data_IF_920507844551
#
_entry.id   IF_920507844551
#
_cell.length_a   1.000
_cell.length_b   1.000
_cell.length_c   1.000
_cell.angle_alpha   90.00
_cell.angle_beta   90.00
_cell.angle_gamma   90.00
#
_symmetry.space_group_name_H-M   'P 1'
#
loop_
_entity.id
_entity.type
_entity.pdbx_description
1 polymer ?
#
# COMPACT_ATOMS: atom_id res chain seq x y z
N UNK A 1 -6.27 9.20 22.29
CA UNK A 1 -6.08 7.62 23.34
C UNK A 1 -6.10 6.70 21.93
N UNK A 2 -6.80 7.17 21.22
CA UNK A 2 -7.48 6.23 20.38
C UNK A 2 -6.44 5.66 18.83
N UNK A 3 -5.42 6.84 18.86
CA UNK A 3 -4.59 6.75 17.58
C UNK A 3 -3.38 5.58 17.81
N UNK A 4 -2.83 5.96 19.13
CA UNK A 4 -2.08 4.97 19.22
C UNK A 4 -1.97 3.43 19.38
N UNK A 5 -3.24 3.09 19.07
CA UNK A 5 -3.89 1.42 18.51
C UNK A 5 -4.17 1.36 17.20
N UNK A 6 -3.64 2.45 16.31
CA UNK A 6 -4.12 1.89 15.13
C UNK A 6 -2.37 1.86 14.36
N UNK A 7 -1.12 2.21 14.89
CA UNK A 7 -0.13 2.05 14.50
C UNK A 7 0.34 0.80 14.65
N UNK A 8 1.10 0.25 13.60
CA UNK A 8 1.45 -1.24 13.79
C UNK A 8 3.22 -0.99 14.29
N UNK A 9 3.68 -2.05 14.08
CA UNK A 9 4.88 -1.94 15.02
C UNK A 9 5.78 -3.05 13.99
N UNK A 10 6.92 -2.04 13.06
CA UNK A 10 7.38 -2.36 11.84
C UNK A 10 8.49 -2.89 12.49
N UNK A 11 9.56 -4.30 11.77
CA UNK A 11 10.55 -4.30 12.24
C UNK A 11 11.74 -3.25 11.61
N UNK A 12 13.28 -3.04 12.63
CA UNK A 12 14.01 -1.59 12.52
C UNK A 12 14.56 -1.36 11.56
N UNK A 13 14.53 -2.53 10.77
CA UNK A 13 15.29 -2.36 8.94
C UNK A 13 13.84 -1.86 8.17
N UNK A 14 13.00 -1.42 8.36
CA UNK A 14 11.79 -0.74 7.62
C UNK A 14 12.12 0.95 7.71
N UNK A 15 12.56 2.00 7.06
CA UNK A 15 13.00 3.06 6.85
C UNK A 15 11.52 3.91 6.68
N UNK A 16 10.81 4.56 7.61
CA UNK A 16 10.38 5.88 7.30
C UNK A 16 10.30 6.27 6.07
N UNK A 17 8.92 6.21 5.31
CA UNK A 17 8.91 7.05 3.68
C UNK A 17 10.07 8.94 3.65
N UNK A 18 10.32 9.55 5.07
CA UNK A 18 10.65 10.68 5.11
C UNK A 18 12.46 10.25 5.41
N UNK A 19 12.77 9.08 5.49
CA UNK A 19 14.04 8.55 5.92
C UNK A 19 14.97 8.15 4.20
N UNK A 20 14.86 9.11 3.58
CA UNK A 20 15.22 8.58 2.65
C UNK A 20 17.20 8.72 2.21
N UNK A 21 17.84 8.00 1.55
CA UNK A 21 19.51 8.56 0.92
C UNK A 21 19.08 10.28 0.76
N UNK A 22 20.58 10.69 1.12
CA UNK A 22 20.87 11.76 0.99
C UNK A 22 20.07 13.00 0.33
N UNK A 23 19.43 12.33 -1.05
CA UNK A 23 18.87 12.57 -1.59
C UNK A 23 17.26 11.95 -1.98
N UNK A 24 16.79 11.84 -0.88
CA UNK A 24 15.30 10.12 -0.51
C UNK A 24 14.19 11.41 -0.94
N UNK A 25 13.55 9.58 -0.70
CA UNK A 25 12.66 9.80 -1.89
C UNK A 25 11.49 11.24 -1.60
N UNK A 26 11.54 12.00 -0.25
CA UNK A 26 11.02 13.51 -0.49
C UNK A 26 11.58 14.56 -1.38
N UNK A 27 13.07 14.19 -1.31
CA UNK A 27 14.06 15.12 -2.77
C UNK A 27 12.86 15.22 -3.52
N UNK A 28 12.83 14.20 -4.11
CA UNK A 28 12.62 13.51 -5.70
C UNK A 28 11.34 13.71 -6.08
N UNK A 29 10.32 14.68 -6.63
CA UNK A 29 9.21 14.61 -7.01
C UNK A 29 8.40 13.12 -7.23
N UNK A 30 9.15 12.75 -8.15
CA UNK A 30 8.70 11.19 -8.70
C UNK A 30 8.02 10.47 -7.61
N UNK A 31 9.21 10.25 -6.73
CA UNK A 31 9.20 9.33 -5.70
C UNK A 31 8.14 9.31 -4.49
N UNK A 32 8.29 10.69 -4.61
CA UNK A 32 7.37 11.55 -3.54
C UNK A 32 5.69 11.01 -4.26
N UNK A 33 5.62 11.05 -5.32
CA UNK A 33 4.40 10.94 -6.42
C UNK A 33 4.10 9.29 -6.05
N UNK A 34 4.93 8.73 -5.88
CA UNK A 34 4.78 6.89 -6.56
C UNK A 34 4.12 6.91 -4.59
N UNK A 35 4.80 7.10 -3.46
CA UNK A 35 4.34 7.37 -2.13
C UNK A 35 3.47 7.84 -1.70
N UNK A 36 2.81 8.59 -2.74
CA UNK A 36 1.32 9.49 -2.33
C UNK A 36 0.13 8.39 -3.45
N UNK A 37 0.38 7.73 -4.06
CA UNK A 37 0.33 6.52 -4.95
C UNK A 37 -0.46 5.36 -3.51
N UNK A 38 0.14 5.07 -2.98
CA UNK A 38 0.11 4.47 -1.54
C UNK A 38 -0.68 4.68 -0.52
N UNK A 39 -1.79 3.88 0.03
CA UNK A 39 -2.23 4.02 1.13
C UNK A 39 -2.30 2.64 2.12
N UNK A 40 -2.41 2.55 3.10
CA UNK A 40 -2.87 1.77 4.12
C UNK A 40 -4.04 1.26 4.49
N UNK A 41 -4.44 0.01 3.86
CA UNK A 41 -5.57 -0.65 3.91
C UNK A 41 -5.96 -1.41 5.30
N UNK A 42 -7.08 -0.84 5.73
CA UNK A 42 -7.99 -0.72 7.02
C UNK A 42 -9.47 -1.61 6.70
N UNK A 43 -9.82 -3.02 6.75
CA UNK A 43 -10.90 -3.42 6.53
C UNK A 43 -11.40 -4.65 7.87
N UNK A 44 -12.46 -5.08 7.59
CA UNK A 44 -13.05 -5.96 8.48
C UNK A 44 -13.16 -7.41 7.83
N UNK A 45 -12.32 -8.66 8.33
CA UNK A 45 -12.64 -10.26 7.60
C UNK A 45 -13.72 -10.90 7.88
N UNK A 46 -14.25 -11.37 7.45
CA UNK A 46 -15.36 -12.37 7.48
C UNK A 46 -15.63 -12.48 8.86
N UNK A 47 -14.70 -13.19 9.59
CA UNK A 47 -14.99 -13.67 11.20
C UNK A 47 -14.84 -12.70 11.80
N UNK A 48 -14.99 -10.98 11.27
CA UNK A 48 -15.22 -10.13 11.87
C UNK A 48 -14.41 -9.47 12.80
N UNK A 49 -12.32 -9.60 12.76
CA UNK A 49 -11.48 -9.53 12.83
C UNK A 49 -11.39 -7.84 12.12
N UNK A 50 -10.15 -7.45 12.09
CA UNK A 50 -9.75 -6.01 11.87
C UNK A 50 -8.53 -6.56 11.45
N UNK A 51 -8.06 -6.14 9.64
CA UNK A 51 -7.03 -6.36 9.13
C UNK A 51 -6.60 -5.59 8.51
N UNK A 52 -5.13 -5.12 8.35
CA UNK A 52 -3.96 -3.89 7.73
C UNK A 52 -3.77 -4.82 6.63
N UNK A 53 -3.37 -4.16 5.32
CA UNK A 53 -2.80 -4.32 4.28
C UNK A 53 -2.46 -3.04 3.77
N UNK A 54 -1.25 -3.28 2.38
CA UNK A 54 -1.00 -1.94 1.82
C UNK A 54 -2.00 -2.36 0.13
N UNK A 55 -1.78 -1.05 -0.28
CA UNK A 55 -2.28 -0.73 -1.95
C UNK A 55 -2.12 0.11 -2.49
N UNK A 56 -1.95 0.15 -3.65
CA UNK A 56 -1.49 1.60 -4.40
C UNK A 56 -2.64 1.89 -5.53
N UNK A 57 -2.93 3.11 -5.83
CA UNK A 57 -3.88 3.23 -6.86
C UNK A 57 -2.80 3.38 -7.90
N UNK A 58 -3.73 2.68 -9.23
CA UNK A 58 -3.07 2.72 -10.60
C UNK A 58 -3.75 3.16 -11.70
N UNK A 59 -3.36 3.73 -12.29
CA UNK A 59 -3.61 4.67 -13.74
C UNK A 59 -4.34 3.60 -14.77
N UNK A 60 -5.81 3.60 -15.16
CA UNK A 60 -5.92 3.10 -16.17
C UNK A 60 -5.88 2.93 -17.57
N UNK A 61 -5.41 2.50 -18.78
CA UNK A 61 -4.71 2.85 -19.83
C UNK A 61 -5.63 4.07 -20.87
N UNK A 62 -6.65 4.18 -20.85
CA UNK A 62 -7.01 5.80 -21.44
C UNK A 62 -6.93 7.19 -20.23
N UNK A 63 -6.40 6.94 -19.12
CA UNK A 63 -6.28 7.56 -17.89
C UNK A 63 -7.64 8.57 -17.58
N UNK A 64 -8.41 7.83 -17.09
CA UNK A 64 -9.88 8.11 -17.10
C UNK A 64 -9.72 8.58 -14.93
N UNK A 65 -8.55 8.13 -14.94
CA UNK A 65 -8.40 8.21 -13.50
C UNK A 65 -9.45 7.30 -12.56
N UNK A 66 -10.15 6.48 -12.97
CA UNK A 66 -10.91 5.59 -12.28
C UNK A 66 -10.07 5.07 -11.49
N UNK A 67 -10.84 5.08 -9.81
CA UNK A 67 -9.74 4.50 -8.65
C UNK A 67 -9.53 3.26 -8.51
N UNK A 68 -8.92 2.59 -9.66
CA UNK A 68 -8.49 1.08 -9.54
C UNK A 68 -7.26 0.70 -8.24
N UNK A 69 -7.15 0.17 -7.65
CA UNK A 69 -6.84 -0.13 -6.56
C UNK A 69 -6.02 -1.38 -6.24
N UNK A 70 -4.59 -1.59 -6.58
CA UNK A 70 -4.13 -2.95 -6.76
C UNK A 70 -3.47 -3.15 -5.35
N UNK A 71 -3.62 -4.32 -5.11
CA UNK A 71 -3.22 -4.99 -4.04
C UNK A 71 -3.52 -6.70 -3.75
N UNK A 72 -3.05 -7.47 -2.71
CA UNK A 72 -2.51 -8.71 -2.61
C UNK A 72 -3.97 -9.66 -2.43
N UNK A 73 -4.13 -10.65 -2.86
CA UNK A 73 -4.85 -11.56 -2.96
C UNK A 73 -5.12 -12.23 -1.38
N UNK A 74 -4.65 -12.44 -0.35
CA UNK A 74 -4.57 -13.33 0.96
C UNK A 74 -5.08 -11.79 1.48
N UNK A 75 -5.01 -9.93 0.76
CA UNK A 75 -5.96 -9.30 2.18
C UNK A 75 -7.34 -9.51 1.47
N UNK A 76 -7.93 -9.50 0.18
CA UNK A 76 -9.14 -9.81 -0.42
C UNK A 76 -9.51 -11.41 -1.28
N UNK A 77 -9.72 -11.70 -0.21
CA UNK A 77 -10.14 -13.35 -0.21
C UNK A 77 -11.81 -13.46 -0.97
N UNK A 78 -12.27 -12.89 -0.50
CA UNK A 78 -14.01 -12.21 -0.73
C UNK A 78 -14.22 -10.70 -0.83
N UNK A 79 -15.28 -10.52 -1.50
CA UNK A 79 -16.11 -9.37 -1.93
C UNK A 79 -16.12 -8.35 -0.22
N UNK A 80 -15.86 -9.08 1.07
CA UNK A 80 -16.51 -8.71 1.82
C UNK A 80 -15.68 -7.94 2.50
N UNK A 81 -14.31 -8.08 2.31
CA UNK A 81 -13.14 -7.24 2.72
C UNK A 81 -13.15 -5.73 1.99
N UNK A 82 -13.26 -6.25 0.91
CA UNK A 82 -13.18 -4.74 -0.02
C UNK A 82 -14.73 -4.14 0.11
N UNK A 83 -15.67 -4.39 0.53
CA UNK A 83 -16.80 -3.67 0.72
C UNK A 83 -16.67 -3.31 2.24
N UNK A 84 -15.78 -3.26 3.13
CA UNK A 84 -15.54 -2.78 4.49
C UNK A 84 -14.16 -1.98 4.65
N UNK A 85 -13.65 -1.77 3.44
CA UNK A 85 -12.12 -0.94 3.25
C UNK A 85 -12.15 0.56 4.05
N UNK A 86 -11.43 0.68 4.37
CA UNK A 86 -10.91 1.96 4.46
C UNK A 86 -9.46 2.32 4.12
N UNK A 87 -9.25 3.15 3.35
CA UNK A 87 -7.76 3.64 2.98
C UNK A 87 -7.66 4.99 3.66
N UNK A 88 -6.28 4.76 3.82
CA UNK A 88 -5.72 5.76 5.29
C UNK A 88 -4.55 6.49 3.85
N UNK A 89 -4.36 7.32 4.00
CA UNK A 89 -3.48 8.48 2.89
C UNK A 89 -3.02 9.07 3.89
N UNK A 90 -1.58 9.36 3.56
CA UNK A 90 -0.81 9.97 3.60
C UNK A 90 -0.21 9.74 5.17
N UNK A 91 -0.52 8.90 5.74
CA UNK A 91 -0.38 7.80 6.81
C UNK A 91 1.05 7.79 7.32
N UNK A 92 1.92 8.56 7.00
CA UNK A 92 2.99 8.72 6.64
C UNK A 92 4.43 9.08 8.28
N UNK A 93 5.55 8.93 8.39
CA UNK A 93 6.29 9.42 9.78
C UNK A 93 6.01 10.69 9.47
N UNK A 94 6.09 11.79 10.68
CA UNK A 94 6.23 13.50 10.30
C UNK A 94 7.90 13.94 10.35
N UNK A 95 8.60 12.95 10.54
CA UNK A 95 10.11 12.95 10.43
C UNK A 95 10.54 11.64 10.02
N UNK A 96 11.92 11.54 9.70
CA UNK A 96 12.65 10.48 9.57
C UNK A 96 12.63 9.39 11.23
N UNK A 97 13.05 9.82 11.71
CA UNK A 97 13.56 9.67 13.05
C UNK A 97 12.33 9.54 14.25
N UNK A 98 10.66 10.31 13.70
CA UNK A 98 9.74 10.49 14.74
C UNK A 98 8.86 9.07 14.35
N UNK A 99 8.11 8.53 15.40
CA UNK A 99 7.12 7.32 15.95
C UNK A 99 6.07 8.15 15.24
N UNK A 100 5.61 10.01 15.74
CA UNK A 100 4.63 10.01 15.46
C UNK A 100 3.83 10.33 14.04
N UNK A 101 2.56 9.61 14.64
CA UNK A 101 1.72 10.13 13.25
C UNK A 101 1.10 11.77 13.16
N UNK A 102 1.07 11.91 11.71
CA UNK A 102 0.83 13.14 10.87
C UNK A 102 -0.74 13.14 11.35
N UNK A 103 -0.89 14.74 11.98
CA UNK A 103 -2.10 15.19 12.33
C UNK A 103 -3.27 15.04 11.03
N UNK A 104 -2.31 15.34 9.59
CA UNK A 104 -3.40 15.70 8.33
C UNK A 104 -3.40 14.63 7.77
N UNK A 105 -3.10 12.81 7.97
CA UNK A 105 -3.72 12.02 7.20
C UNK A 105 -5.41 11.34 6.72
N UNK A 106 -5.39 11.31 5.56
CA UNK A 106 -6.98 11.21 5.33
C UNK A 106 -7.70 9.72 5.10
N UNK A 107 -8.62 9.39 6.19
CA UNK A 107 -9.67 8.13 5.60
C UNK A 107 -10.56 8.55 5.13
N UNK A 108 -10.38 7.42 3.70
CA UNK A 108 -11.10 7.18 3.16
C UNK A 108 -11.96 6.41 2.95
N UNK A 109 -13.58 6.18 3.23
CA UNK A 109 -14.43 5.53 3.37
C UNK A 109 -15.15 5.22 2.36
N UNK A 110 -16.14 4.22 2.35
CA UNK A 110 -16.99 3.74 1.41
C UNK A 110 -16.82 2.45 0.83
N UNK A 111 -15.81 2.00 1.44
CA UNK A 111 -15.51 0.28 0.80
C UNK A 111 -14.96 0.74 -0.91
N UNK A 112 -15.19 -0.66 -1.69
CA UNK A 112 -14.77 -1.13 -2.81
C UNK A 112 -15.48 -1.88 -3.27
N UNK A 113 -15.42 -1.98 -4.84
CA UNK A 113 -15.91 -3.54 -5.31
C UNK A 113 -14.25 -4.27 -5.69
N UNK A 114 -14.31 -5.08 -5.08
CA UNK A 114 -13.62 -6.36 -5.78
C UNK A 114 -13.76 -6.85 -7.32
N UNK A 115 -12.80 -6.44 -8.34
CA UNK A 115 -13.10 -6.61 -9.99
C UNK A 115 -11.95 -7.75 -9.78
N UNK A 116 -11.11 -8.53 -9.30
CA UNK A 116 -10.69 -9.72 -9.85
C UNK A 116 -9.67 -10.12 -9.11
N UNK A 117 -8.78 -11.32 -8.56
CA UNK A 117 -8.00 -11.57 -7.74
C UNK A 117 -7.49 -12.93 -8.50
N UNK A 118 -6.18 -12.85 -7.98
CA UNK A 118 -5.68 -14.58 -7.86
C UNK A 118 -5.07 -15.20 -7.02
N UNK A 119 -5.43 -15.98 -6.55
CA UNK A 119 -4.57 -17.02 -5.59
C UNK A 119 -3.05 -17.12 -5.83
N UNK A 120 -3.14 -17.74 -7.30
CA UNK A 120 -1.61 -17.92 -7.37
C UNK A 120 -0.68 -16.95 -7.94
N UNK A 121 -1.22 -16.19 -7.86
CA UNK A 121 -0.19 -14.55 -8.24
C UNK A 121 -0.32 -13.40 -7.39
N UNK A 122 -1.11 -14.26 -6.59
CA UNK A 122 -0.92 -12.98 -4.72
C UNK A 122 -1.62 -11.38 -5.34
N UNK A 123 -2.43 -11.44 -6.10
CA UNK A 123 -2.93 -9.90 -6.36
C UNK A 123 -4.47 -10.01 -6.28
N UNK A 124 -4.93 -8.80 -5.82
CA UNK A 124 -6.25 -8.20 -6.09
C UNK A 124 -6.29 -6.83 -6.86
N UNK A 125 -7.53 -6.76 -7.76
CA UNK A 125 -7.43 -4.92 -8.13
C UNK A 125 -9.15 -5.30 -7.66
N UNK A 126 -9.06 -4.13 -7.43
CA UNK A 126 -10.26 -3.14 -6.41
C UNK A 126 -10.74 -2.19 -7.41
N UNK A 127 -11.86 -1.74 -7.13
CA UNK A 127 -12.07 -0.27 -7.84
C UNK A 127 -12.95 0.62 -6.48
N UNK A 128 -12.50 1.59 -5.75
CA UNK A 128 -12.99 2.47 -4.62
C UNK A 128 -14.16 2.76 -5.33
N UNK A 129 -15.32 2.82 -4.15
CA UNK A 129 -16.49 3.79 -4.88
C UNK A 129 -16.59 5.17 -4.81
N UNK A 130 -15.65 5.98 -4.02
CA UNK A 130 -15.47 7.32 -3.66
C UNK A 130 -14.27 7.56 -4.84
N UNK A 131 -13.92 8.76 -5.02
CA UNK A 131 -13.02 9.31 -5.25
C UNK A 131 -12.20 9.67 -4.20
N UNK A 132 -10.35 9.50 -4.63
CA UNK A 132 -9.68 9.28 -3.91
C UNK A 132 -9.27 11.18 -3.40
N UNK A 133 -8.76 11.26 -1.92
CA UNK A 133 -8.89 12.80 -1.72
C UNK A 133 -7.61 13.70 -2.71
N UNK A 134 -7.47 14.89 -2.58
CA UNK A 134 -6.43 15.38 -3.24
C UNK A 134 -5.32 15.39 -2.84
N UNK A 135 -4.25 15.86 -3.77
CA UNK A 135 -2.76 14.94 -3.37
C UNK A 135 -2.67 13.54 -3.66
N UNK A 136 -3.71 12.47 -3.88
CA UNK A 136 -3.16 11.05 -4.08
C UNK A 136 -3.01 10.83 -5.18
N UNK A 137 -1.91 10.07 -5.80
CA UNK A 137 -1.17 9.98 -7.16
C UNK A 137 -1.71 8.58 -7.44
N UNK A 138 -1.27 8.48 -8.53
CA UNK A 138 -1.94 7.42 -9.66
C UNK A 138 -0.29 6.85 -10.19
N UNK A 139 -0.35 5.63 -9.89
CA UNK A 139 0.89 5.12 -10.37
C UNK A 139 0.38 4.36 -12.00
N UNK A 140 1.42 4.69 -12.81
CA UNK A 140 1.44 4.28 -13.40
C UNK A 140 2.33 2.07 -13.39
N UNK A 141 2.02 1.58 -14.31
CA UNK A 141 2.34 0.02 -14.26
C UNK A 141 3.18 -0.38 -15.88
N UNK A 142 3.46 -1.35 -15.25
CA UNK A 142 4.17 -1.99 -16.64
C UNK A 142 4.18 -3.52 -16.54
N UNK A 143 3.81 -4.06 -17.65
CA UNK A 143 3.45 -5.73 -17.34
C UNK A 143 4.32 -6.61 -18.22
N UNK A 144 5.97 -5.48 -18.37
CA UNK A 144 6.81 -6.44 -19.15
C UNK A 144 7.84 -6.93 -17.86
N UNK A 145 8.03 -8.18 -18.26
CA UNK A 145 9.64 -8.50 -17.60
C UNK A 145 10.25 -7.93 -17.18
N UNK A 146 10.83 -7.78 -15.86
CA UNK A 146 11.72 -6.87 -15.22
C UNK A 146 12.72 -7.47 -15.43
N UNK A 147 14.05 -7.16 -15.89
CA UNK A 147 15.40 -7.83 -15.75
C UNK A 147 16.38 -8.05 -14.53
N UNK A 148 17.11 -8.71 -14.48
CA UNK A 148 18.65 -8.52 -13.16
C UNK A 148 18.91 -7.37 -13.18
N UNK A 149 19.29 -6.70 -12.44
CA UNK A 149 20.20 -5.59 -11.87
C UNK A 149 19.38 -4.08 -12.29
N UNK A 150 17.78 -4.45 -12.36
CA UNK A 150 16.99 -2.93 -12.57
C UNK A 150 16.64 -2.62 -11.05
N UNK A 151 16.69 -1.11 -10.30
CA UNK A 151 16.84 -0.88 -8.90
C UNK A 151 15.39 -0.50 -9.05
N UNK A 152 14.84 -0.65 -7.94
CA UNK A 152 13.41 -0.95 -7.16
C UNK A 152 13.38 -0.13 -6.05
N UNK A 153 12.41 0.56 -5.49
CA UNK A 153 11.87 1.10 -4.78
C UNK A 153 10.04 0.12 -4.37
N UNK A 154 9.97 0.42 -2.76
CA UNK A 154 8.90 -0.18 -2.36
C UNK A 154 8.48 0.57 -1.22
N UNK A 155 7.06 1.00 -1.68
CA UNK A 155 6.13 1.43 -0.62
C UNK A 155 5.07 0.79 0.02
N UNK A 156 5.33 0.87 1.83
CA UNK A 156 4.68 -0.35 2.22
C UNK A 156 4.04 0.14 3.92
N UNK A 157 3.26 -0.18 4.31
CA UNK A 157 2.83 0.11 5.48
C UNK A 157 3.02 -1.39 6.12
N UNK A 158 4.08 -1.53 6.36
CA UNK A 158 4.41 -3.25 7.43
C UNK A 158 3.56 -3.28 8.36
N UNK A 159 3.38 -4.46 8.91
CA UNK A 159 2.17 -4.67 10.50
C UNK A 159 0.89 -3.40 10.65
N UNK A 160 0.71 -2.75 9.50
CA UNK A 160 -0.16 -1.61 9.65
C UNK A 160 0.63 0.08 10.20
N UNK A 161 2.42 -0.56 10.54
CA UNK A 161 2.91 0.81 10.76
C UNK A 161 2.85 1.93 9.81
N UNK A 162 3.24 3.36 10.36
CA UNK A 162 3.65 4.46 9.32
C UNK A 162 4.16 3.35 7.96
N UNK A 163 3.66 4.60 6.79
CA UNK A 163 4.64 4.38 5.98
C UNK A 163 5.92 4.19 5.47
N UNK A 164 6.09 3.23 5.05
CA UNK A 164 8.04 2.46 5.24
C UNK A 164 8.01 2.69 3.52
N UNK A 165 9.64 2.51 3.43
CA UNK A 165 9.93 2.61 1.80
C UNK A 165 11.09 1.89 2.30
N UNK A 166 11.27 1.51 0.88
CA UNK A 166 12.84 -0.05 1.01
C UNK A 166 13.29 0.62 -0.76
N UNK A 167 14.05 0.49 -0.57
CA UNK A 167 14.94 0.45 -1.72
C UNK A 167 16.00 -0.82 -2.46
N UNK A 168 15.89 -1.71 -3.48
CA UNK A 168 17.26 -2.77 -3.80
C UNK A 168 17.45 -2.84 -5.29
N UNK A 169 18.01 -3.54 -5.63
CA UNK A 169 18.35 -4.21 -7.33
C UNK A 169 17.66 -5.35 -7.34
N UNK A 170 16.86 -5.21 -8.39
CA UNK A 170 15.99 -7.01 -8.98
C UNK A 170 17.64 -8.22 -8.75
N UNK A 171 17.05 -9.01 -8.51
CA UNK A 171 18.22 -10.24 -8.80
C UNK A 171 17.87 -11.23 -9.89
N UNK A 172 16.42 -11.04 -10.30
CA UNK A 172 16.01 -12.41 -11.36
C UNK A 172 14.50 -12.37 -10.34
N UNK A 173 14.04 -13.57 -11.08
CA UNK A 173 12.50 -14.32 -10.80
C UNK A 173 13.24 -15.75 -10.03
N UNK A 174 11.92 -15.53 -8.41
CA UNK A 174 12.33 -16.44 -7.82
C UNK A 174 10.86 -17.34 -7.77
N UNK A 175 10.90 -18.85 -7.85
CA UNK A 175 9.31 -19.05 -7.26
C UNK A 175 9.14 -18.54 -5.64
N UNK A 176 7.86 -18.45 -5.28
CA UNK A 176 7.51 -18.53 -3.65
C UNK A 176 6.88 -18.79 -3.70
N UNK A 177 6.31 -19.43 -2.53
CA UNK A 177 5.16 -20.72 -2.10
C UNK A 177 4.59 -19.35 -0.82
N UNK A 178 3.21 -19.35 -1.40
CA UNK A 178 2.58 -18.39 -0.04
C UNK A 178 1.88 -19.32 0.81
N UNK A 179 2.75 -19.55 1.63
CA UNK A 179 1.89 -20.45 2.69
C UNK A 179 0.61 -19.29 3.20
N UNK A 180 -0.63 -20.24 2.97
CA UNK A 180 -1.87 -19.34 3.56
C UNK A 180 -1.01 -18.88 4.91
N UNK A 181 -1.14 -17.81 5.49
CA UNK A 181 -1.34 -17.06 7.09
C UNK A 181 -3.03 -17.89 7.24
N UNK A 182 -2.87 -19.05 7.73
CA UNK A 182 -3.50 -19.68 8.56
C UNK A 182 -3.10 -19.63 9.93
N UNK A 183 -3.14 -18.40 10.50
CA UNK A 183 -3.07 -18.55 12.00
C UNK A 183 -2.47 -17.36 12.77
N UNK A 184 -2.13 -16.86 12.68
CA UNK A 184 -1.64 -15.40 13.67
C UNK A 184 -1.96 -14.52 14.54
#
# INVERSE_FOLDING_TARGET
>A
LKLLQDVGDSGSCNLNVMCGPPNGPFQDPQTRNQAAATGKLVFTVPSGGTARCTGTLIVDAPGSFTPYLYGANHCFETAYEAFTLNVWWFFDATACSSPATPGDYVVQTGGAALLGRSQDWDWALLRLNTAPPEGVWFSGWDAATVGSGVGVESFHHPSGDLKKWSYGTTYGNVSVNFASAAGG
#
